data_IF_022364560443
#
_entry.id   IF_022364560443
#
_cell.length_a   1.000
_cell.length_b   1.000
_cell.length_c   1.000
_cell.angle_alpha   90.00
_cell.angle_beta   90.00
_cell.angle_gamma   90.00
#
_symmetry.space_group_name_H-M   'P 1'
#
loop_
_entity.id
_entity.type
_entity.pdbx_description
1 polymer ?
#
# COMPACT_ATOMS: atom_id res chain seq x y z
N UNK A 1 -38.32 37.15 -37.15
CA UNK A 1 -36.61 37.49 -37.00
C UNK A 1 -35.95 36.19 -36.78
N UNK A 2 -36.28 35.15 -36.81
CA UNK A 2 -35.59 33.55 -36.33
C UNK A 2 -33.97 34.21 -35.38
N UNK A 3 -33.89 34.55 -34.76
CA UNK A 3 -32.91 34.03 -34.05
C UNK A 3 -31.81 32.89 -34.64
N UNK A 4 -30.78 32.83 -35.62
CA UNK A 4 -30.15 31.61 -35.75
C UNK A 4 -29.08 31.33 -34.34
N UNK A 5 -29.73 29.55 -33.95
CA UNK A 5 -28.72 29.09 -33.09
C UNK A 5 -27.16 28.97 -33.52
N UNK A 6 -26.49 29.42 -32.84
CA UNK A 6 -24.92 28.93 -32.81
C UNK A 6 -24.52 27.88 -32.05
N UNK A 7 -24.14 26.81 -33.11
CA UNK A 7 -23.66 25.81 -32.82
C UNK A 7 -21.98 25.43 -32.09
N UNK A 8 -21.48 26.33 -32.09
CA UNK A 8 -20.20 26.23 -31.64
C UNK A 8 -20.15 26.07 -30.47
N UNK A 9 -19.03 25.40 -29.98
CA UNK A 9 -18.60 24.65 -29.14
C UNK A 9 -17.32 26.29 -28.63
N UNK A 10 -17.28 26.72 -27.55
CA UNK A 10 -16.08 27.97 -27.46
C UNK A 10 -15.26 27.29 -26.40
N UNK A 11 -14.34 27.96 -26.45
CA UNK A 11 -13.06 27.60 -24.83
C UNK A 11 -13.39 27.52 -23.93
N UNK A 12 -13.47 26.53 -22.77
CA UNK A 12 -13.77 26.71 -21.47
C UNK A 12 -15.42 26.47 -21.54
N UNK A 13 -16.04 25.86 -22.29
CA UNK A 13 -17.17 25.01 -22.33
C UNK A 13 -17.21 24.03 -21.62
N UNK A 14 -18.13 23.25 -21.11
CA UNK A 14 -18.09 22.20 -20.36
C UNK A 14 -16.71 21.89 -20.04
N UNK A 15 -16.20 22.63 -19.49
CA UNK A 15 -14.45 22.35 -18.75
C UNK A 15 -13.32 22.10 -20.21
N UNK A 16 -14.09 22.34 -21.70
CA UNK A 16 -12.74 21.79 -22.36
C UNK A 16 -12.53 22.88 -22.89
N UNK A 17 -11.33 22.84 -23.19
CA UNK A 17 -9.99 24.25 -23.62
C UNK A 17 -9.60 25.17 -23.04
N UNK A 18 -10.12 25.12 -21.61
CA UNK A 18 -9.44 25.57 -20.89
C UNK A 18 -8.30 25.36 -20.07
N UNK A 19 -7.83 25.82 -19.12
CA UNK A 19 -6.65 25.54 -18.15
C UNK A 19 -7.43 25.04 -16.51
N UNK A 20 -8.81 25.59 -16.71
CA UNK A 20 -9.37 25.04 -15.42
C UNK A 20 -10.79 24.34 -15.99
N UNK A 21 -11.23 23.59 -15.09
CA UNK A 21 -13.04 22.62 -15.39
C UNK A 21 -13.76 23.89 -14.61
N UNK A 22 -15.25 22.95 -14.85
CA UNK A 22 -16.24 23.85 -14.68
C UNK A 22 -16.03 23.63 -12.86
N UNK A 23 -17.13 24.90 -12.41
CA UNK A 23 -16.73 24.64 -10.79
C UNK A 23 -17.99 23.81 -10.54
N UNK A 24 -17.64 22.96 -9.19
CA UNK A 24 -19.12 22.44 -8.83
C UNK A 24 -19.75 23.12 -8.09
N UNK A 25 -21.04 23.13 -8.74
CA UNK A 25 -22.01 24.04 -8.02
C UNK A 25 -21.67 24.19 -6.45
N UNK A 26 -21.40 24.90 -5.91
CA UNK A 26 -21.53 25.24 -4.42
C UNK A 26 -20.13 24.18 -3.60
N UNK A 27 -19.58 23.84 -3.75
CA UNK A 27 -18.32 22.96 -4.17
C UNK A 27 -19.07 21.51 -3.45
N UNK A 28 -20.54 21.47 -3.91
CA UNK A 28 -21.17 20.06 -3.97
C UNK A 28 -21.19 19.04 -5.27
N UNK A 29 -20.44 17.85 -5.05
CA UNK A 29 -20.46 16.93 -5.90
C UNK A 29 -21.64 16.28 -6.33
N UNK A 30 -22.86 16.58 -5.30
CA UNK A 30 -23.60 15.88 -5.74
C UNK A 30 -24.55 16.87 -7.15
N UNK A 31 -24.21 18.55 -6.18
CA UNK A 31 -24.79 19.06 -7.82
C UNK A 31 -24.37 19.04 -8.98
N UNK A 32 -23.25 18.40 -8.99
CA UNK A 32 -22.85 18.79 -10.33
C UNK A 32 -23.14 17.63 -11.62
N UNK A 33 -24.46 17.78 -11.63
CA UNK A 33 -25.47 17.39 -12.53
C UNK A 33 -24.87 17.38 -14.52
N UNK A 34 -24.13 17.87 -14.75
CA UNK A 34 -24.32 18.67 -16.51
C UNK A 34 -22.82 17.79 -16.72
N UNK A 35 -23.06 17.30 -17.89
CA UNK A 35 -21.91 16.40 -18.35
C UNK A 35 -21.22 17.57 -18.91
N UNK A 36 -19.67 17.25 -17.93
CA UNK A 36 -18.13 18.30 -18.66
C UNK A 36 -17.20 17.81 -17.78
N UNK A 37 -16.44 18.42 -17.83
CA UNK A 37 -15.27 18.02 -16.80
C UNK A 37 -15.02 19.68 -15.82
N UNK A 38 -14.85 18.95 -14.32
CA UNK A 38 -15.13 19.44 -13.64
C UNK A 38 -13.70 19.69 -12.94
N UNK A 39 -13.11 20.66 -12.31
CA UNK A 39 -12.49 21.34 -10.97
C UNK A 39 -12.67 20.89 -9.70
N UNK A 40 -12.15 20.24 -8.90
CA UNK A 40 -12.33 20.01 -7.53
C UNK A 40 -12.48 21.09 -6.55
N UNK A 41 -13.40 21.02 -5.79
CA UNK A 41 -13.55 22.14 -4.99
C UNK A 41 -12.62 22.75 -4.01
N UNK A 42 -11.54 22.02 -3.59
CA UNK A 42 -10.54 21.72 -3.09
C UNK A 42 -10.83 21.21 -1.43
N UNK A 43 -10.54 21.44 -0.49
CA UNK A 43 -10.48 21.64 1.10
C UNK A 43 -12.21 21.58 1.52
N UNK A 44 -12.73 22.62 0.92
CA UNK A 44 -14.35 23.16 1.33
C UNK A 44 -15.20 22.57 0.79
N UNK A 45 -14.60 21.04 0.01
CA UNK A 45 -15.78 20.29 -0.94
C UNK A 45 -16.56 19.43 -0.02
N UNK A 46 -17.83 19.27 -0.48
CA UNK A 46 -18.99 18.73 0.13
C UNK A 46 -18.97 17.21 -1.18
N UNK A 47 -19.39 15.82 -0.75
CA UNK A 47 -19.87 14.79 -0.77
C UNK A 47 -18.36 14.73 -1.80
N UNK A 48 -17.27 15.10 -1.75
CA UNK A 48 -16.33 14.38 -2.23
C UNK A 48 -15.26 13.35 -1.71
N UNK A 49 -14.69 12.72 -2.61
CA UNK A 49 -14.18 11.33 -1.44
C UNK A 49 -12.86 11.12 -1.47
N UNK A 50 -11.74 10.89 -0.24
CA UNK A 50 -10.52 11.05 0.19
C UNK A 50 -9.58 12.36 -0.52
N UNK A 51 -8.63 12.86 -1.26
CA UNK A 51 -8.14 13.42 -2.18
C UNK A 51 -8.82 14.13 -3.14
N UNK A 52 -9.63 13.40 -3.78
CA UNK A 52 -10.09 13.60 -5.05
C UNK A 52 -10.47 15.20 -5.08
N UNK A 53 -11.45 15.92 -3.91
CA UNK A 53 -11.40 17.78 -4.16
C UNK A 53 -10.73 18.21 -4.67
N UNK A 54 -9.36 17.84 -4.65
CA UNK A 54 -8.11 18.66 -5.36
C UNK A 54 -7.79 18.18 -6.86
N UNK A 55 -8.56 17.33 -7.20
CA UNK A 55 -8.31 16.63 -8.76
C UNK A 55 -9.64 17.20 -9.71
N UNK A 56 -9.33 16.47 -11.03
CA UNK A 56 -10.44 16.76 -12.00
C UNK A 56 -11.21 15.64 -11.42
N UNK A 57 -12.78 15.99 -11.89
CA UNK A 57 -13.81 15.25 -12.04
C UNK A 57 -14.90 15.09 -13.32
N UNK A 58 -15.00 14.26 -13.85
CA UNK A 58 -15.80 14.12 -14.91
C UNK A 58 -16.78 12.99 -14.67
N UNK A 59 -17.83 14.16 -15.19
CA UNK A 59 -19.45 13.93 -14.91
C UNK A 59 -20.03 13.95 -16.38
N UNK A 60 -20.86 12.32 -16.56
CA UNK A 60 -21.53 11.79 -17.44
C UNK A 60 -22.67 11.49 -17.26
N UNK A 61 -23.37 12.36 -17.74
CA UNK A 61 -25.28 12.39 -17.76
C UNK A 61 -25.46 11.37 -19.13
N UNK A 62 -26.65 10.42 -18.80
CA UNK A 62 -27.26 9.95 -19.88
C UNK A 62 -28.53 11.05 -20.07
N UNK A 63 -28.99 10.56 -18.72
CA UNK A 63 -29.83 12.07 -18.79
C UNK A 63 -29.63 12.71 -17.04
N UNK A 64 -30.45 13.91 -16.55
CA UNK A 64 -30.50 14.18 -15.19
C UNK A 64 -30.39 12.92 -13.97
N UNK A 65 -31.36 12.10 -14.06
CA UNK A 65 -31.27 11.54 -12.90
C UNK A 65 -30.63 10.51 -13.05
N UNK A 66 -29.72 9.86 -13.91
CA UNK A 66 -28.60 8.72 -14.67
C UNK A 66 -27.04 9.43 -14.75
N UNK A 67 -26.29 9.29 -13.89
CA UNK A 67 -24.94 10.41 -14.10
C UNK A 67 -23.91 9.41 -13.56
N UNK A 68 -23.28 9.16 -14.18
CA UNK A 68 -21.47 8.75 -13.93
C UNK A 68 -20.85 9.93 -13.65
N UNK A 69 -20.05 9.58 -12.29
CA UNK A 69 -19.40 10.55 -11.91
C UNK A 69 -17.67 10.00 -11.94
N UNK A 70 -16.80 10.49 -12.09
CA UNK A 70 -15.20 9.74 -12.19
C UNK A 70 -14.51 10.88 -11.51
N UNK A 71 -13.75 10.43 -10.40
CA UNK A 71 -12.55 11.41 -10.07
C UNK A 71 -11.52 10.55 -9.99
N UNK A 72 -10.20 11.55 -9.98
CA UNK A 72 -9.18 11.00 -9.92
C UNK A 72 -8.36 11.95 -9.53
N UNK A 73 -7.35 11.58 -8.63
CA UNK A 73 -6.00 12.58 -7.89
C UNK A 73 -5.31 11.51 -7.63
N UNK A 74 -3.41 11.79 -7.53
CA UNK A 74 -2.49 11.07 -7.47
C UNK A 74 -2.15 10.05 -8.20
N UNK A 75 -2.47 8.77 -7.17
CA UNK A 75 -2.79 7.79 -7.34
C UNK A 75 -4.16 6.84 -7.31
N UNK A 76 -5.29 7.38 -6.88
CA UNK A 76 -6.09 6.67 -6.96
C UNK A 76 -7.55 6.80 -7.82
N UNK A 77 -8.15 6.67 -7.79
CA UNK A 77 -9.40 6.57 -9.00
C UNK A 77 -10.70 6.09 -8.27
N UNK A 78 -11.80 6.93 -8.16
CA UNK A 78 -13.13 6.85 -7.54
C UNK A 78 -14.10 7.17 -8.82
N UNK A 79 -15.20 6.07 -8.55
CA UNK A 79 -16.33 6.56 -8.90
C UNK A 79 -17.50 6.41 -8.46
N UNK A 80 -18.74 7.03 -9.03
CA UNK A 80 -19.85 6.32 -8.69
C UNK A 80 -20.98 6.36 -9.49
N UNK A 81 -22.29 6.27 -8.90
CA UNK A 81 -23.31 6.28 -10.20
C UNK A 81 -24.26 6.87 -9.69
N UNK A 82 -25.46 8.22 -10.24
CA UNK A 82 -26.73 8.71 -9.72
C UNK A 82 -27.24 7.82 -10.52
N UNK A 83 -28.43 7.34 -9.96
CA UNK A 83 -29.85 6.66 -10.18
C UNK A 83 -30.58 6.81 -10.09
N UNK A 84 -32.00 7.01 -10.83
CA UNK A 84 -33.41 7.69 -10.07
C UNK A 84 -32.84 9.16 -9.52
N UNK A 85 -32.20 9.87 -9.32
CA UNK A 85 -31.88 11.33 -9.23
C UNK A 85 -30.97 10.98 -7.86
N UNK A 86 -31.01 9.75 -7.46
CA UNK A 86 -29.84 9.44 -5.86
C UNK A 86 -28.68 9.31 -6.26
N UNK A 87 -27.98 9.49 -5.16
CA UNK A 87 -26.10 9.25 -5.80
C UNK A 87 -26.06 7.53 -4.87
N UNK A 88 -25.15 7.00 -5.38
CA UNK A 88 -24.94 5.80 -4.69
C UNK A 88 -23.28 6.41 -3.85
N UNK A 89 -22.78 5.55 -3.23
CA UNK A 89 -21.77 5.56 -2.53
C UNK A 89 -20.62 5.68 -3.83
N UNK A 90 -19.63 6.51 -2.96
CA UNK A 90 -18.22 6.21 -3.53
C UNK A 90 -17.14 5.13 -3.62
N UNK A 91 -17.10 5.15 -4.75
CA UNK A 91 -16.04 3.13 -5.25
C UNK A 91 -15.08 3.56 -5.33
N UNK A 92 -13.62 2.98 -5.56
CA UNK A 92 -12.55 3.24 -5.57
C UNK A 92 -12.12 1.98 -6.92
N UNK A 93 -11.45 1.88 -7.41
CA UNK A 93 -10.47 1.46 -8.77
C UNK A 93 -9.45 0.78 -7.79
N UNK A 94 -9.13 -0.45 -7.37
CA UNK A 94 -8.02 -0.69 -6.98
C UNK A 94 -6.85 -1.19 -7.54
N UNK A 95 -6.08 -0.96 -7.73
CA UNK A 95 -4.83 -0.64 -8.44
C UNK A 95 -3.67 -1.49 -8.36
N UNK A 96 -2.55 -2.16 -9.03
CA UNK A 96 -2.44 -2.86 -8.96
C UNK A 96 -0.82 -2.93 -7.89
N UNK A 97 -0.52 -1.73 -7.26
CA UNK A 97 0.46 -0.91 -6.97
C UNK A 97 -0.10 -0.75 -5.71
N UNK A 98 -1.20 -0.81 -5.26
CA UNK A 98 -1.61 -0.47 -3.53
C UNK A 98 -2.55 -2.17 -3.36
N UNK A 99 -2.43 -3.21 -4.34
CA UNK A 99 -3.14 -4.62 -3.45
C UNK A 99 -2.36 -5.56 -4.59
N UNK A 100 -2.17 -6.29 -3.84
CA UNK A 100 -2.12 -7.73 -4.11
C UNK A 100 -2.69 -9.13 -3.67
N UNK A 101 -2.57 -10.02 -4.78
CA UNK A 101 -3.53 -11.02 -4.95
C UNK A 101 -2.70 -12.50 -3.91
N UNK A 102 -3.37 -12.80 -3.18
CA UNK A 102 -2.71 -14.14 -2.66
C UNK A 102 -2.71 -15.55 -3.33
N UNK A 103 -1.78 -16.69 -2.96
CA UNK A 103 -1.93 -17.66 -3.34
C UNK A 103 -3.17 -18.13 -3.46
N UNK A 104 -4.29 -18.05 -2.38
CA UNK A 104 -5.56 -18.48 -2.43
C UNK A 104 -6.81 -17.46 -3.20
N UNK A 105 -5.88 -16.43 -4.52
CA UNK A 105 -6.87 -15.50 -4.70
C UNK A 105 -7.32 -14.29 -4.17
N UNK A 106 -7.28 -14.38 -2.94
CA UNK A 106 -7.44 -13.23 -1.89
C UNK A 106 -7.22 -11.96 -2.24
N UNK A 107 -7.76 -10.75 -2.56
CA UNK A 107 -6.80 -9.54 -2.39
C UNK A 107 -6.65 -8.70 -1.18
N UNK A 108 -5.99 -8.14 -1.35
CA UNK A 108 -4.77 -7.85 0.29
C UNK A 108 -3.82 -6.74 -0.18
N UNK A 109 -3.85 -5.42 0.40
CA UNK A 109 -3.00 -4.58 0.42
C UNK A 109 -1.77 -4.97 0.33
N UNK A 110 -1.22 -4.52 -0.67
CA UNK A 110 0.78 -4.12 -0.77
C UNK A 110 0.95 -3.76 0.22
N UNK A 111 1.73 -4.78 1.12
CA UNK A 111 2.98 -4.10 1.98
C UNK A 111 4.53 -4.65 1.76
N UNK A 112 5.04 -3.27 1.91
CA UNK A 112 6.37 -3.49 2.32
C UNK A 112 7.10 -4.92 2.82
N UNK A 113 7.59 -5.54 2.30
CA UNK A 113 8.14 -6.68 2.22
C UNK A 113 9.87 -6.60 1.69
N UNK A 114 10.66 -7.39 2.90
CA UNK A 114 11.89 -7.33 2.81
C UNK A 114 12.60 -9.00 3.14
N UNK A 115 12.46 -9.59 2.09
CA UNK A 115 13.27 -10.88 2.36
C UNK A 115 14.57 -10.98 2.93
N UNK A 116 14.92 -11.43 3.87
CA UNK A 116 16.75 -11.89 4.22
C UNK A 116 17.15 -12.95 4.18
N UNK A 117 18.14 -13.38 3.15
CA UNK A 117 19.03 -14.39 3.21
C UNK A 117 20.11 -14.41 3.62
N UNK A 118 20.90 -14.87 3.71
CA UNK A 118 22.27 -15.58 4.53
C UNK A 118 23.40 -14.99 4.17
N UNK A 119 22.98 -14.12 2.77
CA UNK A 119 23.72 -13.91 1.92
C UNK A 119 24.06 -12.65 0.81
N UNK A 120 22.25 -12.57 0.93
CA UNK A 120 21.96 -10.95 0.97
C UNK A 120 20.16 -10.50 0.98
N UNK A 121 19.57 -9.78 0.26
CA UNK A 121 18.27 -9.39 0.86
C UNK A 121 17.61 -9.01 -0.89
N UNK A 122 16.42 -9.00 -0.33
CA UNK A 122 15.43 -8.59 -1.56
C UNK A 122 14.49 -7.79 -0.85
N UNK A 123 13.78 -6.74 -1.78
CA UNK A 123 13.13 -5.61 -1.54
C UNK A 123 11.72 -6.13 -2.80
N UNK A 124 10.58 -5.52 -2.35
CA UNK A 124 9.55 -5.73 -3.43
C UNK A 124 9.30 -4.14 -3.39
N UNK A 125 8.30 -3.23 -4.47
CA UNK A 125 8.51 -1.95 -5.33
C UNK A 125 7.86 -1.14 -3.82
N UNK A 126 7.18 -1.90 -2.71
CA UNK A 126 6.32 -1.03 -1.70
C UNK A 126 7.67 -0.54 -0.38
N UNK A 127 8.65 -1.64 -0.72
CA UNK A 127 10.26 -1.35 0.33
C UNK A 127 11.12 -1.20 -0.03
N UNK A 128 10.93 0.02 -1.38
CA UNK A 128 12.36 0.05 -1.50
C UNK A 128 12.89 1.44 -1.67
N UNK A 129 14.28 1.29 -0.97
CA UNK A 129 14.68 2.15 0.17
C UNK A 129 15.94 1.95 1.15
N UNK A 130 14.66 0.51 1.39
CA UNK A 130 15.06 0.11 2.98
C UNK A 130 16.46 -0.85 2.16
N UNK A 131 17.78 -1.13 3.41
CA UNK A 131 19.08 -1.65 3.38
C UNK A 131 18.70 -2.73 4.76
N UNK A 132 19.16 -3.96 4.21
CA UNK A 132 20.07 -5.04 4.97
C UNK A 132 21.16 -4.99 5.78
N UNK A 133 21.81 -4.90 6.52
CA UNK A 133 22.97 -5.59 6.53
C UNK A 133 22.83 -6.31 7.51
N UNK A 134 24.19 -7.21 7.49
CA UNK A 134 24.37 -8.20 9.02
C UNK A 134 26.06 -7.89 9.04
N UNK A 135 25.66 -7.56 10.75
CA UNK A 135 26.53 -6.70 11.49
C UNK A 135 27.61 -8.22 12.04
N UNK A 136 26.99 -9.47 12.27
CA UNK A 136 27.56 -10.63 12.88
C UNK A 136 26.63 -12.24 12.89
N UNK A 137 27.31 -12.44 12.78
CA UNK A 137 26.53 -14.09 12.41
C UNK A 137 24.93 -13.63 13.05
N UNK A 138 24.28 -14.44 12.47
CA UNK A 138 22.86 -13.83 13.31
C UNK A 138 22.11 -12.38 14.03
N UNK A 139 22.94 -11.62 12.71
CA UNK A 139 22.62 -10.13 13.55
C UNK A 139 22.49 -9.28 12.68
N UNK A 140 21.33 -9.02 12.34
CA UNK A 140 20.86 -8.14 10.60
C UNK A 140 19.96 -7.09 11.39
N UNK A 141 20.74 -5.96 10.54
CA UNK A 141 20.00 -4.61 10.89
C UNK A 141 19.14 -4.02 9.30
N UNK A 142 18.25 -3.69 9.53
CA UNK A 142 17.05 -3.60 8.55
C UNK A 142 16.98 -1.54 9.00
N UNK A 143 17.59 -0.98 7.92
CA UNK A 143 17.41 0.78 7.87
C UNK A 143 16.79 1.22 6.79
N UNK A 144 16.10 2.58 6.69
CA UNK A 144 15.03 3.03 5.80
C UNK A 144 13.87 2.43 6.29
N UNK A 145 13.27 2.13 7.10
CA UNK A 145 12.11 2.31 7.98
C UNK A 145 11.78 2.45 8.83
N UNK A 146 10.74 2.45 9.24
CA UNK A 146 9.68 3.23 10.84
C UNK A 146 9.18 2.04 11.75
N UNK A 147 10.06 0.47 11.54
CA UNK A 147 9.93 -0.44 12.68
C UNK A 147 9.24 -1.45 11.48
N UNK A 148 8.00 -2.28 12.59
CA UNK A 148 7.45 -3.17 11.55
C UNK A 148 6.27 -2.48 11.10
N UNK A 149 5.53 -2.66 10.42
CA UNK A 149 3.90 -2.73 9.12
C UNK A 149 2.98 -3.07 10.34
N UNK A 150 2.48 -1.55 11.14
CA UNK A 150 1.09 -1.13 11.90
C UNK A 150 0.36 -1.94 11.27
N UNK A 151 -0.35 -2.17 10.63
CA UNK A 151 -1.42 -2.78 10.22
C UNK A 151 -1.46 -4.29 10.47
N UNK A 152 -2.84 -4.57 11.48
CA UNK A 152 -2.86 -5.31 12.37
C UNK A 152 -3.77 -6.68 11.20
N UNK A 153 -3.59 -6.49 9.94
CA UNK A 153 -3.86 -7.43 8.86
C UNK A 153 -3.24 -8.15 8.23
N UNK A 154 -1.41 -8.00 8.80
CA UNK A 154 -0.63 -8.32 8.15
C UNK A 154 0.78 -8.71 9.42
N UNK A 155 0.51 -7.76 10.38
CA UNK A 155 1.72 -7.60 11.25
C UNK A 155 1.30 -8.96 12.35
N UNK A 156 -0.23 -8.90 12.22
CA UNK A 156 -0.47 -9.62 14.11
C UNK A 156 0.26 -9.18 15.21
N UNK A 157 0.19 -9.04 16.37
CA UNK A 157 0.56 -8.69 17.70
C UNK A 157 2.25 -7.98 17.36
N UNK A 158 2.88 -9.07 16.72
CA UNK A 158 4.66 -8.81 16.57
C UNK A 158 5.51 -8.78 15.18
N UNK A 159 4.53 -7.72 14.59
CA UNK A 159 5.45 -7.14 13.71
C UNK A 159 5.56 -7.91 12.38
N UNK A 160 4.76 -8.93 12.07
CA UNK A 160 4.66 -9.71 10.36
C UNK A 160 5.69 -10.28 10.18
N UNK A 161 6.64 -11.03 11.23
CA UNK A 161 7.47 -11.96 10.67
C UNK A 161 7.39 -12.97 10.17
N UNK A 162 7.86 -13.96 8.99
CA UNK A 162 7.57 -14.85 8.59
C UNK A 162 9.02 -15.81 8.81
N UNK A 163 8.91 -17.37 9.46
CA UNK A 163 10.53 -17.55 9.67
C UNK A 163 10.43 -18.88 8.57
N UNK A 164 11.76 -19.54 8.45
CA UNK A 164 12.12 -20.54 7.95
C UNK A 164 11.62 -22.09 8.07
N UNK A 165 10.66 -22.65 7.79
CA UNK A 165 10.50 -23.75 7.90
C UNK A 165 11.05 -25.15 7.23
N UNK A 166 11.02 -26.10 8.15
CA UNK A 166 11.66 -27.60 7.51
C UNK A 166 10.41 -28.65 6.68
N UNK A 167 10.86 -29.51 6.17
CA UNK A 167 9.51 -29.78 5.43
C UNK A 167 8.03 -30.76 6.25
N UNK A 168 8.87 -30.59 7.42
CA UNK A 168 7.56 -31.07 8.97
C UNK A 168 6.94 -29.75 9.34
N UNK A 169 6.71 -28.76 8.58
CA UNK A 169 6.60 -27.18 9.04
C UNK A 169 7.46 -26.84 10.64
N UNK A 170 8.09 -27.65 10.71
CA UNK A 170 8.70 -27.50 12.27
C UNK A 170 10.51 -26.10 11.78
N UNK A 171 10.09 -25.19 12.59
CA UNK A 171 10.96 -23.69 12.14
C UNK A 171 12.28 -23.81 12.37
N UNK A 172 13.18 -23.67 11.90
CA UNK A 172 14.63 -23.48 11.58
C UNK A 172 15.53 -23.09 12.40
N UNK A 173 15.04 -21.72 12.95
CA UNK A 173 15.41 -20.64 13.64
C UNK A 173 14.60 -20.32 14.45
N UNK A 174 14.72 -19.61 15.78
CA UNK A 174 14.07 -18.85 16.80
C UNK A 174 14.60 -17.48 15.74
N UNK A 175 13.61 -15.92 16.08
CA UNK A 175 14.00 -15.01 16.17
C UNK A 175 12.93 -14.16 17.17
N UNK A 176 14.62 -12.80 17.50
CA UNK A 176 13.70 -11.97 18.66
C UNK A 176 14.06 -10.43 17.74
N UNK A 177 13.62 -9.72 18.12
CA UNK A 177 14.06 -7.86 17.30
C UNK A 177 13.84 -6.87 18.68
N UNK A 178 14.44 -6.08 18.00
CA UNK A 178 14.42 -5.11 18.95
C UNK A 178 14.60 -3.43 17.69
N UNK A 179 13.53 -2.58 18.23
CA UNK A 179 13.06 -1.43 17.09
C UNK A 179 13.56 0.07 17.67
N UNK A 180 14.62 -0.03 17.42
CA UNK A 180 15.59 1.38 17.99
C UNK A 180 14.01 2.39 17.70
N UNK A 181 14.62 3.42 18.29
CA UNK A 181 13.64 5.06 18.51
C UNK A 181 13.74 5.58 17.01
N UNK A 182 14.50 5.45 15.82
CA UNK A 182 14.64 5.85 14.13
C UNK A 182 13.91 4.73 13.69
N UNK A 183 13.51 3.89 14.39
CA UNK A 183 12.45 2.57 13.40
C UNK A 183 13.27 2.06 12.89
N UNK A 184 14.98 1.67 13.00
CA UNK A 184 15.79 0.75 12.46
C UNK A 184 15.50 -0.58 13.22
N UNK A 185 15.28 -1.76 12.65
CA UNK A 185 14.55 -3.08 13.21
C UNK A 185 16.49 -3.74 13.36
N UNK A 186 16.35 -4.29 14.29
CA UNK A 186 17.73 -5.23 15.05
C UNK A 186 16.96 -6.21 14.91
N UNK A 187 17.61 -7.62 13.64
CA UNK A 187 16.71 -8.76 14.03
C UNK A 187 18.33 -10.09 14.62
N UNK A 188 17.16 -10.67 15.09
CA UNK A 188 18.75 -11.60 15.70
C UNK A 188 17.63 -12.84 15.40
N UNK A 189 18.59 -14.10 14.80
CA UNK A 189 18.41 -15.21 14.55
C UNK A 189 18.90 -16.52 15.44
N UNK A 190 18.69 -17.26 16.01
CA UNK A 190 19.22 -18.17 17.08
C UNK A 190 19.10 -19.56 16.66
N UNK A 191 20.09 -20.73 17.15
CA UNK A 191 19.62 -22.17 16.36
C UNK A 191 18.02 -22.85 17.20
N UNK A 192 17.64 -23.18 16.36
CA UNK A 192 16.05 -24.16 17.08
C UNK A 192 16.39 -25.62 17.01
N UNK A 193 16.76 -26.31 17.91
CA UNK A 193 16.42 -27.98 17.97
C UNK A 193 15.02 -28.02 18.73
N UNK A 194 14.61 -28.84 18.09
CA UNK A 194 13.46 -29.66 18.36
C UNK A 194 13.31 -31.25 18.99
N UNK A 195 13.68 -31.39 20.26
CA UNK A 195 14.40 -32.52 20.84
C UNK A 195 13.46 -33.60 20.84
N UNK A 196 12.54 -33.16 20.85
CA UNK A 196 10.96 -34.27 21.04
C UNK A 196 10.57 -34.75 19.45
N UNK A 197 11.65 -34.41 18.22
CA UNK A 197 11.45 -34.48 17.24
C UNK A 197 12.48 -35.89 16.84
N UNK A 198 12.15 -36.67 15.53
CA UNK A 198 12.69 -38.06 15.23
C UNK A 198 14.40 -37.11 14.70
N UNK A 199 15.37 -37.96 15.18
CA UNK A 199 16.53 -37.61 14.98
C UNK A 199 17.05 -36.87 13.41
N UNK A 200 16.09 -37.30 12.43
CA UNK A 200 16.51 -36.89 11.18
C UNK A 200 15.72 -35.31 10.84
N UNK A 201 14.91 -35.15 11.86
CA UNK A 201 13.95 -33.90 11.91
C UNK A 201 14.24 -33.09 13.42
N UNK A 202 15.61 -33.02 13.73
CA UNK A 202 15.49 -32.42 14.90
C UNK A 202 16.11 -30.59 14.78
N UNK A 203 16.62 -30.98 13.83
CA UNK A 203 17.48 -29.91 13.27
C UNK A 203 18.98 -29.76 14.52
N UNK A 204 19.39 -30.72 14.71
CA UNK A 204 20.65 -30.82 15.35
C UNK A 204 21.75 -30.54 14.34
N UNK A 205 22.91 -29.29 14.79
CA UNK A 205 24.11 -29.09 14.48
C UNK A 205 25.34 -28.87 14.68
N UNK A 206 26.38 -29.91 14.76
CA UNK A 206 27.53 -29.73 15.07
C UNK A 206 28.00 -28.20 15.06
N UNK A 207 28.42 -27.89 16.50
CA UNK A 207 28.94 -26.98 16.84
C UNK A 207 27.85 -25.77 17.48
N UNK A 208 26.41 -26.11 17.41
CA UNK A 208 25.61 -24.92 18.27
C UNK A 208 24.69 -25.98 18.31
N UNK A 209 23.97 -25.18 19.66
CA UNK A 209 23.41 -25.44 20.92
C UNK A 209 21.38 -24.98 20.41
N UNK A 210 20.76 -25.29 21.29
CA UNK A 210 19.77 -24.12 20.91
C UNK A 210 19.45 -23.12 21.67
N UNK A 211 19.39 -21.92 20.81
CA UNK A 211 19.29 -20.94 21.42
C UNK A 211 20.98 -19.79 20.85
N UNK A 212 21.61 -20.65 20.13
CA UNK A 212 22.92 -19.91 20.20
C UNK A 212 22.72 -19.18 18.50
N UNK A 213 23.05 -18.00 18.41
CA UNK A 213 23.32 -17.32 17.46
C UNK A 213 23.77 -17.90 16.15
N UNK A 214 22.70 -17.97 14.83
CA UNK A 214 23.26 -18.36 13.90
C UNK A 214 22.49 -17.63 12.84
N UNK A 215 23.23 -17.89 11.59
CA UNK A 215 22.66 -16.98 10.56
C UNK A 215 21.79 -17.70 9.83
N UNK A 216 20.99 -17.50 9.20
CA UNK A 216 19.58 -18.16 7.99
C UNK A 216 20.42 -18.98 7.57
N UNK A 217 18.84 -20.16 7.50
CA UNK A 217 20.00 -21.53 6.42
C UNK A 217 19.81 -20.67 5.05
N UNK A 218 21.14 -21.71 4.49
CA UNK A 218 21.26 -21.49 3.04
C UNK A 218 19.93 -21.92 2.48
N UNK A 219 19.47 -20.92 1.25
CA UNK A 219 18.30 -20.85 0.55
C UNK A 219 17.43 -21.17 1.34
N UNK A 220 17.08 -20.07 2.21
CA UNK A 220 16.12 -19.56 3.18
C UNK A 220 16.14 -18.58 3.20
N UNK A 221 15.18 -17.65 3.73
CA UNK A 221 14.81 -16.60 4.08
C UNK A 221 13.73 -16.35 5.26
N UNK A 222 14.32 -15.16 6.04
CA UNK A 222 12.72 -14.86 7.01
C UNK A 222 12.58 -13.52 6.14
N UNK A 223 11.34 -13.17 6.53
CA UNK A 223 10.41 -12.27 5.43
C UNK A 223 10.32 -11.55 6.08
N UNK A 224 10.23 -9.74 5.91
CA UNK A 224 10.01 -9.41 7.05
C UNK A 224 8.94 -7.84 6.89
N UNK A 225 7.74 -7.60 7.71
CA UNK A 225 6.89 -6.98 6.94
C UNK A 225 7.28 -5.61 7.87
N UNK A 226 7.76 -4.35 7.21
CA UNK A 226 7.91 -3.22 7.21
C UNK A 226 7.19 -2.01 7.18
N UNK A 227 7.22 -1.00 8.04
CA UNK A 227 6.59 0.28 7.79
C UNK A 227 7.75 1.25 7.41
N UNK A 228 7.86 1.86 5.66
CA UNK A 228 8.36 2.55 5.35
C UNK A 228 7.91 3.98 5.25
N UNK A 229 8.81 5.18 6.01
CA UNK A 229 8.65 6.73 5.75
C UNK A 229 7.63 6.75 4.13
N UNK A 230 6.88 7.69 4.49
CA UNK A 230 5.89 8.42 3.66
C UNK A 230 6.78 9.21 2.12
N UNK A 231 6.57 8.78 0.83
CA UNK A 231 6.95 9.88 -0.21
C UNK A 231 7.07 11.12 0.60
N UNK A 232 5.88 11.91 1.54
CA UNK A 232 5.75 13.06 2.25
C UNK A 232 6.75 13.37 3.22
N UNK A 233 6.85 12.41 3.54
CA UNK A 233 8.26 12.36 4.64
C UNK A 233 9.87 13.07 4.57
N UNK A 234 10.01 12.53 3.48
CA UNK A 234 11.61 12.93 3.03
C UNK A 234 12.07 14.85 2.60
N UNK A 235 10.15 15.57 2.77
CA UNK A 235 10.40 17.06 2.32
C UNK A 235 9.91 17.80 4.21
N UNK A 236 10.68 17.42 5.57
CA UNK A 236 10.49 17.65 6.67
C UNK A 236 12.28 17.42 6.77
N UNK A 237 13.37 17.33 6.12
CA UNK A 237 14.43 17.72 6.80
C UNK A 237 15.59 18.25 5.95
N UNK A 238 15.00 19.33 5.37
CA UNK A 238 16.09 20.26 4.92
C UNK A 238 15.91 22.06 5.75
#
# INVERSE_FOLDING_TARGET
MEKSIDWKIYPGQFGIGSSNGMIVPDGDYNNAIISGVYAGPGSAAKNGVGSTPYGPCFVMARVPDHILQQAYYKNQFYYRYREYGVWGNWYYVMTSDQWTVDANGFYKKASPVINIWNNKFETNDESKGATVERLSEGLYIIKGVLGFNADAMWGGVDGGIEIPLCKNKLPLIWVDYEVLPDGTIKLMTYHREHPDAPVFARNAREGYTNGDLIDIPPGRFVSVRVQMPGADDEKLSI
#
